data_IF_686767287942
#
_entry.id   IF_686767287942
#
_cell.length_a   1.000
_cell.length_b   1.000
_cell.length_c   1.000
_cell.angle_alpha   90.00
_cell.angle_beta   90.00
_cell.angle_gamma   90.00
#
_symmetry.space_group_name_H-M   'P 1'
#
loop_
_entity.id
_entity.type
_entity.pdbx_description
1 polymer ?
#
# COMPACT_ATOMS: atom_id res chain seq x y z
N UNK A 1 -14.90 15.25 21.97
CA UNK A 1 -15.71 14.93 20.74
C UNK A 1 -15.26 14.39 19.45
N UNK A 2 -16.57 13.26 19.44
CA UNK A 2 -15.92 12.18 18.26
C UNK A 2 -16.90 12.71 17.01
N UNK A 3 -16.16 13.17 16.24
CA UNK A 3 -16.51 13.54 14.80
C UNK A 3 -16.47 11.82 13.96
N UNK A 4 -17.59 11.08 13.92
CA UNK A 4 -17.52 9.81 12.86
C UNK A 4 -17.30 10.25 11.50
N UNK A 5 -16.07 10.69 11.44
CA UNK A 5 -15.67 11.09 10.23
C UNK A 5 -15.31 9.51 9.42
N UNK A 6 -15.90 9.25 8.31
CA UNK A 6 -15.50 8.37 7.80
C UNK A 6 -14.50 8.49 6.99
N UNK A 7 -13.36 7.54 7.03
CA UNK A 7 -12.28 7.30 6.73
C UNK A 7 -12.01 6.09 5.47
N UNK A 8 -12.11 5.92 4.09
CA UNK A 8 -11.49 5.23 3.13
C UNK A 8 -10.67 4.02 3.90
N UNK A 9 -9.86 4.95 4.43
CA UNK A 9 -8.12 3.76 5.09
C UNK A 9 -8.91 2.66 5.94
N UNK A 10 -9.95 3.01 6.55
CA UNK A 10 -10.19 2.03 7.65
C UNK A 10 -12.02 1.29 7.21
N UNK A 11 -12.04 0.91 5.95
CA UNK A 11 -13.44 0.34 5.22
C UNK A 11 -12.71 -0.43 4.31
N UNK A 12 -12.79 -2.27 4.40
CA UNK A 12 -12.48 -3.10 3.87
C UNK A 12 -12.72 -2.83 2.15
N UNK A 13 -13.77 -2.61 2.09
CA UNK A 13 -13.99 -2.95 0.05
C UNK A 13 -13.40 -1.37 -0.03
N UNK A 14 -12.60 -0.18 0.52
CA UNK A 14 -11.69 0.22 -0.39
C UNK A 14 -10.29 -0.28 -0.30
N UNK A 15 -10.27 -0.74 0.65
CA UNK A 15 -8.98 -1.77 0.95
C UNK A 15 -8.71 -2.68 -0.41
N UNK A 16 -9.76 -3.07 -1.06
CA UNK A 16 -9.55 -4.05 -1.36
C UNK A 16 -9.91 -3.63 -2.84
N UNK A 17 -10.67 -2.75 -3.31
CA UNK A 17 -10.08 -1.85 -4.59
C UNK A 17 -8.66 -1.27 -4.35
N UNK A 18 -8.14 -0.69 -3.47
CA UNK A 18 -6.55 -0.61 -3.68
C UNK A 18 -5.73 -1.57 -3.79
N UNK A 19 -5.72 -2.60 -3.51
CA UNK A 19 -4.84 -3.77 -3.43
C UNK A 19 -5.18 -4.40 -4.98
N UNK A 20 -6.48 -4.02 -5.33
CA UNK A 20 -6.83 -4.72 -6.78
C UNK A 20 -6.41 -3.83 -8.29
N UNK A 21 -6.22 -2.67 -7.40
CA UNK A 21 -5.46 -1.53 -8.57
C UNK A 21 -3.65 -1.82 -8.14
N UNK A 22 -3.47 -2.18 -7.47
CA UNK A 22 -1.52 -2.33 -7.31
C UNK A 22 -1.48 -3.60 -8.42
N UNK A 23 -2.29 -4.92 -8.23
CA UNK A 23 -2.19 -5.78 -9.06
C UNK A 23 -1.90 -5.54 -10.98
N UNK A 24 -2.06 -4.15 -11.15
CA UNK A 24 -1.75 -3.51 -12.31
C UNK A 24 -0.13 -2.46 -12.45
N UNK A 25 0.16 -2.80 -11.00
CA UNK A 25 1.89 -2.13 -11.42
C UNK A 25 2.99 -2.77 -10.74
N UNK A 26 2.42 -4.31 -10.04
CA UNK A 26 3.18 -5.65 -9.19
C UNK A 26 3.04 -5.98 -10.65
N UNK A 27 4.26 -6.60 -10.92
CA UNK A 27 4.17 -8.06 -11.99
C UNK A 27 3.81 -9.28 -11.22
N UNK A 28 3.26 -10.25 -12.14
CA UNK A 28 2.43 -11.35 -11.56
C UNK A 28 3.67 -12.27 -11.22
N UNK A 29 3.90 -13.31 -10.48
CA UNK A 29 4.12 -14.15 -9.97
C UNK A 29 4.94 -13.95 -8.32
N UNK A 30 5.42 -12.37 -8.57
CA UNK A 30 6.24 -11.62 -6.98
C UNK A 30 5.41 -12.29 -5.35
N UNK A 31 6.33 -12.16 -5.13
CA UNK A 31 5.78 -12.73 -3.23
C UNK A 31 5.82 -11.82 -2.80
N UNK A 32 5.08 -11.53 -1.36
CA UNK A 32 4.96 -10.35 -0.61
C UNK A 32 4.51 -10.80 0.49
N UNK A 33 5.24 -10.02 1.41
CA UNK A 33 4.89 -10.21 2.84
C UNK A 33 3.32 -9.78 2.94
N UNK A 34 2.66 -10.02 3.87
CA UNK A 34 1.86 -9.40 4.24
C UNK A 34 1.66 -8.02 4.80
N UNK A 35 2.68 -7.63 5.75
CA UNK A 35 3.16 -6.67 6.23
C UNK A 35 4.08 -5.73 5.05
N UNK A 36 3.95 -6.27 4.23
CA UNK A 36 4.75 -4.99 3.31
C UNK A 36 3.73 -4.52 2.37
N UNK A 37 2.97 -5.31 1.91
CA UNK A 37 0.97 -5.02 1.31
C UNK A 37 0.39 -4.19 2.45
N UNK A 38 0.70 -4.03 3.55
CA UNK A 38 -0.25 -3.19 4.32
C UNK A 38 0.66 -1.83 4.64
N UNK A 39 1.80 -2.11 4.65
CA UNK A 39 2.72 -0.47 4.31
C UNK A 39 2.50 0.41 2.75
N UNK A 40 2.00 -0.72 2.30
CA UNK A 40 2.13 -0.12 1.03
C UNK A 40 0.80 0.68 0.57
N UNK A 41 -0.09 0.06 1.65
CA UNK A 41 -1.56 0.31 1.33
C UNK A 41 -1.79 1.61 2.06
N UNK A 42 -1.07 1.67 3.26
CA UNK A 42 -0.71 3.29 3.95
C UNK A 42 -0.34 4.13 2.90
N UNK A 43 0.19 3.81 2.34
CA UNK A 43 0.77 4.99 1.65
C UNK A 43 0.39 5.38 0.50
N UNK A 44 -0.38 4.04 -0.04
CA UNK A 44 -1.59 4.66 -1.09
C UNK A 44 -2.60 5.48 -0.60
N UNK A 45 -3.41 5.31 0.82
CA UNK A 45 -4.01 6.25 1.61
C UNK A 45 -3.76 7.74 2.02
N UNK A 46 -2.07 7.39 1.79
CA UNK A 46 -1.90 8.79 2.62
C UNK A 46 -0.51 9.10 1.90
N UNK A 47 -0.53 9.24 0.86
CA UNK A 47 0.76 9.79 -0.32
C UNK A 47 1.28 10.46 -0.05
N UNK A 48 1.02 12.11 0.67
CA UNK A 48 2.14 12.82 1.09
C UNK A 48 2.87 12.38 2.60
N UNK A 49 2.94 11.20 3.02
CA UNK A 49 3.61 11.02 4.22
C UNK A 49 5.08 10.36 3.54
N UNK A 50 4.92 10.08 2.12
CA UNK A 50 6.42 9.71 1.38
C UNK A 50 7.29 10.88 1.66
N UNK A 51 6.68 12.16 1.97
CA UNK A 51 7.74 13.47 1.97
C UNK A 51 8.85 12.22 3.06
N UNK A 52 8.31 12.16 4.40
CA UNK A 52 9.08 11.49 5.48
C UNK A 52 9.38 10.28 5.35
N UNK A 53 9.05 9.58 4.15
CA UNK A 53 10.09 8.24 3.90
C UNK A 53 11.17 8.23 3.34
N UNK A 54 12.27 7.73 3.73
CA UNK A 54 13.86 7.96 2.95
C UNK A 54 13.98 7.38 2.06
N UNK A 55 14.70 7.84 1.08
CA UNK A 55 14.87 7.14 -0.34
C UNK A 55 15.92 5.92 0.42
N UNK A 56 15.04 4.33 -0.57
CA UNK A 56 15.88 3.96 -1.07
C UNK A 56 17.26 3.64 -1.87
N UNK A 57 18.04 4.03 -1.63
CA UNK A 57 19.28 4.13 -2.86
C UNK A 57 19.64 2.80 -3.81
N UNK A 58 19.34 1.78 -3.20
CA UNK A 58 19.54 0.40 -3.92
C UNK A 58 19.05 0.38 -5.17
N UNK A 59 17.29 1.12 -5.17
CA UNK A 59 16.95 1.32 -6.72
C UNK A 59 16.85 2.48 -7.29
N UNK A 60 17.53 2.23 -8.49
CA UNK A 60 17.29 3.71 -9.92
C UNK A 60 16.41 4.07 -9.67
N UNK A 61 16.54 5.92 -9.51
CA UNK A 61 15.13 6.44 -9.99
C UNK A 61 14.39 6.35 -8.80
N UNK A 62 14.38 6.09 -7.40
CA UNK A 62 13.84 5.76 -6.43
C UNK A 62 12.98 7.14 -5.83
N UNK A 63 14.50 7.99 -5.86
CA UNK A 63 14.28 9.26 -4.73
C UNK A 63 13.43 10.37 -6.04
N UNK A 64 13.87 10.22 -7.43
CA UNK A 64 13.09 10.72 -8.36
C UNK A 64 11.53 10.40 -8.56
N UNK A 65 10.98 9.35 -8.23
CA UNK A 65 9.91 8.79 -8.75
C UNK A 65 8.99 9.24 -7.23
N UNK A 66 9.99 8.82 -6.14
CA UNK A 66 9.02 9.25 -4.87
C UNK A 66 8.61 10.88 -5.14
N UNK A 67 9.89 11.71 -4.98
CA UNK A 67 9.70 13.33 -4.97
C UNK A 67 8.68 13.34 -6.54
N UNK A 68 8.06 12.87 -7.47
CA UNK A 68 6.91 12.92 -8.31
C UNK A 68 5.96 12.95 -7.87
N UNK A 69 6.21 12.20 -7.04
CA UNK A 69 4.48 11.47 -5.95
C UNK A 69 4.20 12.58 -4.99
N UNK A 70 5.15 12.71 -4.44
CA UNK A 70 5.40 14.25 -3.14
C UNK A 70 4.39 15.09 -3.68
N UNK A 71 5.09 15.92 -4.83
CA UNK A 71 4.37 16.97 -5.67
C UNK A 71 3.32 16.88 -6.09
N UNK A 72 2.55 15.46 -6.68
CA UNK A 72 1.25 15.07 -7.37
C UNK A 72 0.18 15.22 -6.48
N UNK A 73 0.59 14.92 -5.11
CA UNK A 73 -0.04 14.39 -4.28
C UNK A 73 -0.08 15.12 -2.82
N UNK A 74 0.43 16.56 -2.31
CA UNK A 74 0.28 17.57 -1.30
C UNK A 74 -0.30 16.79 -0.39
N UNK A 75 -0.21 17.21 1.00
CA UNK A 75 -1.22 17.43 2.57
C UNK A 75 -1.84 18.54 1.91
N UNK A 76 -3.32 18.12 2.33
CA UNK A 76 -4.48 19.48 2.62
C UNK A 76 -3.86 19.47 3.66
N UNK A 77 -5.09 21.05 3.62
CA UNK A 77 -5.25 21.52 5.05
C UNK A 77 -6.03 20.45 6.03
N UNK A 78 -7.21 19.32 5.40
CA UNK A 78 -7.97 19.27 5.97
C UNK A 78 -7.68 17.34 6.57
N UNK A 79 -6.06 17.37 6.30
CA UNK A 79 -5.51 16.11 5.84
C UNK A 79 -4.71 15.95 7.48
N UNK A 80 -5.80 15.96 8.19
CA UNK A 80 -5.36 16.50 9.88
C UNK A 80 -5.58 14.59 10.29
N UNK A 81 -4.06 14.02 10.15
CA UNK A 81 -3.88 12.43 10.95
C UNK A 81 -3.48 12.41 12.23
N UNK A 82 -4.13 11.53 13.08
CA UNK A 82 -3.37 11.09 14.56
C UNK A 82 -2.06 10.84 14.25
N UNK A 83 -1.32 10.05 15.16
CA UNK A 83 -0.27 8.95 14.99
C UNK A 83 -0.38 8.31 13.96
N UNK A 84 0.88 8.47 13.35
CA UNK A 84 0.89 7.36 11.72
C UNK A 84 0.72 5.85 11.81
N UNK A 85 1.46 5.48 13.58
CA UNK A 85 1.36 4.29 13.95
C UNK A 85 0.40 3.84 14.59
N UNK A 86 -0.51 4.73 14.94
CA UNK A 86 -1.86 4.82 15.67
C UNK A 86 -2.51 4.59 14.36
N UNK A 87 -2.90 5.13 13.06
CA UNK A 87 -3.84 5.06 11.97
C UNK A 87 -3.15 3.82 11.53
N UNK A 88 -2.20 3.60 11.46
CA UNK A 88 -1.31 2.05 10.65
C UNK A 88 -1.87 0.83 11.44
N UNK A 89 -1.89 0.63 12.83
CA UNK A 89 -2.77 -0.42 13.68
C UNK A 89 -4.14 -0.19 13.27
N UNK A 90 -4.86 0.99 13.90
CA UNK A 90 -6.48 1.00 12.49
C UNK A 90 -7.07 0.67 11.41
N UNK A 91 -6.03 0.52 10.37
CA UNK A 91 -6.39 0.05 9.31
C UNK A 91 -6.22 -1.63 9.03
N UNK A 92 -5.65 -2.20 10.49
CA UNK A 92 -5.18 -3.55 10.08
C UNK A 92 -6.73 -4.87 9.82
N UNK A 93 -7.72 -4.48 10.49
CA UNK A 93 -9.24 -4.97 10.48
C UNK A 93 -9.74 -5.00 8.63
N UNK A 94 -9.41 -3.68 8.58
CA UNK A 94 -9.81 -3.58 6.76
C UNK A 94 -8.81 -4.08 6.19
N UNK A 95 -7.51 -4.25 6.21
CA UNK A 95 -6.75 -4.77 5.63
C UNK A 95 -6.82 -6.57 5.38
N UNK A 96 -6.75 -6.92 6.61
CA UNK A 96 -7.24 -8.38 7.01
C UNK A 96 -8.92 -8.90 6.13
N UNK A 97 -9.93 -7.66 6.19
CA UNK A 97 -10.85 -8.53 5.46
C UNK A 97 -10.88 -8.29 4.05
N UNK A 98 -9.60 -7.37 3.68
CA UNK A 98 -9.25 -7.53 2.66
C UNK A 98 -8.60 -8.35 1.75
N UNK A 99 -7.84 -8.89 2.61
CA UNK A 99 -6.73 -10.07 2.19
C UNK A 99 -7.82 -10.98 2.28
N UNK A 100 -8.72 -12.00 2.97
CA UNK A 100 -9.35 -12.62 3.33
C UNK A 100 -10.24 -12.87 1.51
N UNK A 101 -11.06 -11.78 1.55
CA UNK A 101 -11.95 -11.90 0.22
C UNK A 101 -11.16 -11.71 -1.11
N UNK A 102 -10.10 -11.26 -1.31
CA UNK A 102 -8.85 -11.78 -2.47
C UNK A 102 -8.39 -13.06 -2.17
N UNK A 103 -8.01 -13.50 -1.02
CA UNK A 103 -7.77 -14.94 -1.48
C UNK A 103 -8.90 -15.74 -1.56
N UNK A 104 -10.67 -15.71 -1.06
CA UNK A 104 -11.33 -16.08 -1.67
C UNK A 104 -12.11 -16.27 -3.14
N UNK A 105 -11.74 -15.07 -3.51
CA UNK A 105 -12.07 -14.76 -4.78
C UNK A 105 -10.63 -15.34 -5.57
N UNK A 106 -9.71 -15.57 -5.38
CA UNK A 106 -8.81 -16.38 -6.04
C UNK A 106 -7.49 -14.98 -6.63
N UNK A 107 -8.18 -13.74 -6.14
CA UNK A 107 -7.15 -12.72 -6.59
C UNK A 107 -5.46 -12.29 -6.01
N UNK A 108 -5.74 -13.24 -4.81
CA UNK A 108 -4.53 -13.39 -3.96
C UNK A 108 -4.25 -15.42 -3.47
N UNK A 109 -3.32 -15.60 -4.00
CA UNK A 109 -2.77 -16.63 -3.31
C UNK A 109 -2.04 -16.76 -2.11
N UNK A 110 -2.01 -17.54 -1.38
CA UNK A 110 -0.99 -17.43 -0.10
C UNK A 110 -0.07 -19.03 -0.50
N UNK A 111 1.50 -18.85 -0.27
CA UNK A 111 2.62 -19.60 -1.04
C UNK A 111 3.18 -19.03 0.60
N UNK A 112 3.31 -20.41 1.61
CA UNK A 112 3.67 -20.30 2.66
C UNK A 112 3.01 -19.17 3.90
N UNK A 113 4.51 -18.27 4.22
CA UNK A 113 4.30 -17.19 4.96
C UNK A 113 4.10 -16.00 4.23
N UNK A 114 3.91 -15.99 3.10
CA UNK A 114 3.87 -14.68 1.84
C UNK A 114 2.70 -14.78 1.00
N UNK A 115 2.38 -14.11 0.54
CA UNK A 115 1.28 -13.47 -0.72
C UNK A 115 1.35 -13.31 -1.91
N UNK A 116 0.95 -13.95 -3.09
CA UNK A 116 1.26 -13.49 -4.59
C UNK A 116 0.04 -13.30 -5.03
N UNK A 117 -0.09 -11.94 -5.59
CA UNK A 117 -1.32 -11.41 -6.99
C UNK A 117 -1.42 -12.79 -8.10
N UNK A 118 -2.26 -13.06 -8.39
CA UNK A 118 -2.58 -13.77 -9.42
C UNK A 118 -3.47 -13.04 -10.47
N UNK A 119 -3.64 -13.20 -11.78
CA UNK A 119 -4.34 -12.67 -12.80
C UNK A 119 -6.00 -12.49 -12.45
N UNK A 120 -7.08 -11.68 -11.54
CA UNK A 120 -7.90 -11.88 -11.50
C UNK A 120 -8.67 -10.88 -12.56
N UNK A 121 -10.01 -11.74 -13.34
CA UNK A 121 -10.64 -11.07 -13.97
C UNK A 121 -11.94 -10.56 -13.22
N UNK A 122 -12.34 -9.43 -13.14
CA UNK A 122 -13.42 -8.55 -12.56
C UNK A 122 -14.36 -8.81 -13.66
N UNK A 123 -15.39 -9.45 -13.13
CA UNK A 123 -16.75 -9.60 -13.64
C UNK A 123 -17.61 -8.53 -13.84
N UNK A 124 -17.55 -7.84 -13.08
CA UNK A 124 -18.69 -6.38 -12.70
C UNK A 124 -17.60 -5.37 -13.34
N UNK A 125 -18.30 -5.11 -14.87
CA UNK A 125 -18.12 -4.00 -15.33
C UNK A 125 -17.88 -2.64 -15.53
N UNK A 126 -18.54 -2.62 -14.10
CA UNK A 126 -18.95 -1.16 -13.18
C UNK A 126 -17.58 -1.23 -12.28
N UNK A 127 -17.06 -2.29 -11.50
CA UNK A 127 -16.19 -2.41 -11.14
C UNK A 127 -14.67 -2.21 -11.46
N UNK A 128 -14.73 -2.71 -13.06
CA UNK A 128 -13.43 -3.17 -14.06
C UNK A 128 -13.19 -1.77 -14.15
N UNK A 129 -14.60 -0.64 -14.92
CA UNK A 129 -14.28 0.40 -15.11
C UNK A 129 -13.48 1.41 -14.32
N UNK A 130 -14.16 1.06 -13.03
CA UNK A 130 -13.66 2.39 -11.86
C UNK A 130 -12.31 1.98 -11.35
N UNK A 131 -11.44 0.56 -11.53
CA UNK A 131 -10.48 0.67 -11.15
C UNK A 131 -9.23 0.34 -12.59
N UNK A 132 -10.10 0.88 -13.47
CA UNK A 132 -9.03 1.38 -15.08
C UNK A 132 -9.07 3.08 -14.93
N UNK A 133 -10.25 3.62 -14.42
CA UNK A 133 -10.44 5.22 -14.04
C UNK A 133 -9.38 5.58 -13.19
N UNK A 134 -9.60 4.93 -11.84
CA UNK A 134 -8.41 5.07 -10.53
C UNK A 134 -7.10 4.63 -11.09
N UNK A 135 -7.12 3.91 -12.01
CA UNK A 135 -5.29 4.06 -12.69
C UNK A 135 -4.85 4.73 -13.11
N UNK A 136 -5.84 5.26 -14.27
CA UNK A 136 -5.31 5.89 -15.08
C UNK A 136 -5.41 7.58 -14.31
N UNK A 137 -5.96 7.92 -13.77
CA UNK A 137 -5.79 9.01 -12.78
C UNK A 137 -4.99 9.26 -11.47
N UNK A 138 -4.38 7.96 -11.44
CA UNK A 138 -3.27 7.70 -10.27
C UNK A 138 -2.24 6.92 -10.81
N UNK A 139 -1.41 7.08 -11.89
CA UNK A 139 -0.78 6.24 -12.38
C UNK A 139 0.64 6.16 -11.79
N UNK A 140 0.66 7.64 -11.60
CA UNK A 140 2.14 7.94 -10.93
C UNK A 140 2.28 7.63 -9.61
N UNK A 141 1.59 7.25 -8.54
CA UNK A 141 1.06 7.01 -7.32
C UNK A 141 1.12 5.30 -7.28
N UNK A 142 0.23 5.07 -8.23
CA UNK A 142 0.25 3.26 -8.29
C UNK A 142 1.57 2.77 -8.84
N UNK A 143 2.18 3.18 -9.45
CA UNK A 143 3.70 2.80 -10.20
C UNK A 143 4.66 2.86 -9.19
N UNK A 144 4.47 4.18 -8.32
CA UNK A 144 5.89 4.08 -7.16
C UNK A 144 5.44 3.18 -6.49
N UNK A 145 4.32 2.56 -5.92
CA UNK A 145 3.64 1.81 -5.07
C UNK A 145 4.46 0.50 -5.62
N UNK A 146 3.63 -0.25 -6.46
CA UNK A 146 4.00 -0.94 -6.83
C UNK A 146 5.57 -1.53 -7.73
N UNK A 147 6.16 -0.60 -8.13
CA UNK A 147 7.57 -0.87 -8.75
C UNK A 147 8.80 -0.66 -8.35
N UNK A 148 8.49 0.35 -7.11
CA UNK A 148 9.49 1.18 -5.96
C UNK A 148 9.49 0.57 -4.27
N UNK A 149 8.49 1.00 -3.87
CA UNK A 149 7.96 0.95 -2.64
C UNK A 149 8.05 -0.87 -2.12
N UNK A 150 7.18 -1.88 -2.95
CA UNK A 150 7.08 -2.99 -2.61
C UNK A 150 8.54 -3.64 -2.84
N UNK A 151 8.73 -2.91 -3.45
CA UNK A 151 10.39 -3.54 -4.08
C UNK A 151 11.58 -3.09 -2.77
N UNK A 152 11.42 -2.36 -1.89
CA UNK A 152 12.12 -2.35 -0.52
C UNK A 152 12.42 -3.52 0.06
N UNK A 153 12.92 -4.11 0.53
CA UNK A 153 13.02 -5.43 1.53
C UNK A 153 12.07 -4.80 2.78
N UNK A 154 11.62 -5.97 3.59
CA UNK A 154 10.22 -5.33 4.18
C UNK A 154 11.42 -5.20 5.56
N UNK A 155 12.60 -6.04 6.16
CA UNK A 155 13.11 -5.96 7.51
C UNK A 155 15.04 -5.34 7.26
N UNK A 156 15.32 -5.62 7.79
CA UNK A 156 16.69 -4.98 7.53
C UNK A 156 17.04 -3.28 7.85
N UNK A 157 18.41 -3.22 7.88
CA UNK A 157 18.60 -1.25 7.82
C UNK A 157 18.12 -0.92 6.72
N UNK A 158 17.35 0.23 6.93
CA UNK A 158 16.68 0.60 5.15
C UNK A 158 15.88 -0.05 4.98
N UNK A 159 15.04 -1.08 5.53
CA UNK A 159 14.33 -1.76 4.48
C UNK A 159 12.63 -1.24 5.19
N UNK A 160 11.37 -1.14 4.68
CA UNK A 160 10.51 -1.00 5.03
C UNK A 160 10.00 -0.27 6.42
N UNK A 161 10.07 -1.48 7.28
CA UNK A 161 9.61 -0.95 8.40
C UNK A 161 10.86 0.04 9.06
N UNK A 162 12.12 0.22 9.10
CA UNK A 162 12.64 1.08 9.09
C UNK A 162 12.65 2.32 8.61
N UNK A 163 12.27 2.41 7.57
CA UNK A 163 12.31 3.64 6.61
C UNK A 163 10.60 4.63 6.87
N UNK A 164 9.40 4.07 7.29
CA UNK A 164 8.49 3.93 7.55
C UNK A 164 8.55 4.47 9.08
N UNK A 165 8.57 3.56 9.57
CA UNK A 165 8.47 3.71 11.08
C UNK A 165 7.07 3.04 12.14
N UNK A 166 6.48 2.43 11.01
CA UNK A 166 4.99 2.02 10.93
C UNK A 166 5.30 0.42 11.78
N UNK A 167 6.16 0.00 11.74
CA UNK A 167 6.13 -1.10 12.49
C UNK A 167 7.68 -1.02 13.82
N UNK A 168 7.23 -2.02 14.63
CA UNK A 168 8.24 -2.81 15.44
C UNK A 168 9.42 -2.97 14.61
N UNK A 169 10.51 -1.95 14.67
CA UNK A 169 11.93 -2.54 14.38
C UNK A 169 12.42 -3.59 15.80
N UNK A 170 12.44 -4.58 15.56
CA UNK A 170 12.96 -5.75 16.25
C UNK A 170 14.28 -6.08 15.37
N UNK A 171 15.46 -5.35 16.06
CA UNK A 171 16.54 -5.91 15.97
C UNK A 171 16.62 -7.28 16.17
N UNK A 172 17.31 -8.41 15.31
CA UNK A 172 17.47 -9.45 14.84
C UNK A 172 18.48 -9.15 16.07
N UNK A 173 17.98 -9.95 17.06
CA UNK A 173 19.00 -10.52 18.12
C UNK A 173 20.27 -11.07 17.94
N UNK A 174 21.40 -10.62 17.45
CA UNK A 174 22.37 -11.15 17.32
C UNK A 174 22.77 -12.57 18.25
#
# INVERSE_FOLDING_TARGET
MFSLTYSSAYDPYHAVFRLLTLTKTVPLGTEHDFEALRIVDFYHCFPWLLADFSAFTKIAGFQKAKNSVVRAYPKSRFDVLPDRHMVFQRMLPSQLAARAAMLETGSLEHLEEKLRFKETTVESDTLRRALDLYFAENKELLSFLGKYLLHVPLYGSGGLKDRSGLGEFRYDVV
#
